data_IF_309782112492
#
_entry.id   IF_309782112492
#
_cell.length_a   1.000
_cell.length_b   1.000
_cell.length_c   1.000
_cell.angle_alpha   90.00
_cell.angle_beta   90.00
_cell.angle_gamma   90.00
#
_symmetry.space_group_name_H-M   'P 1'
#
loop_
_entity.id
_entity.type
_entity.pdbx_description
1 polymer ?
#
# COMPACT_ATOMS: atom_id res chain seq x y z
N UNK A 1 7.46 -13.19 10.34
CA UNK A 1 7.12 -12.65 8.96
C UNK A 1 8.68 -12.43 8.47
N UNK A 2 8.31 -12.75 6.70
CA UNK A 2 9.40 -12.30 6.23
C UNK A 2 9.33 -10.86 5.58
N UNK A 3 10.00 -10.25 5.11
CA UNK A 3 9.74 -8.94 4.25
C UNK A 3 8.77 -9.27 3.08
N UNK A 4 8.98 -10.47 2.51
CA UNK A 4 7.52 -10.33 1.24
C UNK A 4 6.24 -10.78 2.28
N UNK A 5 5.92 -11.42 3.35
CA UNK A 5 4.71 -11.52 3.78
C UNK A 5 4.34 -10.22 4.67
N UNK A 6 5.61 -9.10 4.97
CA UNK A 6 4.97 -7.57 5.30
C UNK A 6 4.41 -7.03 4.39
N UNK A 7 5.36 -6.88 3.29
CA UNK A 7 4.86 -5.91 2.10
C UNK A 7 3.28 -6.72 1.79
N UNK A 8 2.92 -7.76 1.62
CA UNK A 8 2.07 -8.64 1.10
C UNK A 8 1.05 -8.47 2.28
N UNK A 9 0.83 -8.18 3.31
CA UNK A 9 0.12 -7.55 4.52
C UNK A 9 -0.23 -6.59 4.52
N UNK A 10 0.70 -5.43 3.97
CA UNK A 10 0.60 -4.34 4.27
C UNK A 10 -0.22 -3.75 2.54
N UNK A 11 0.18 -4.17 1.70
CA UNK A 11 -0.98 -4.21 0.41
C UNK A 11 -2.02 -4.31 0.58
N UNK A 12 -2.62 -5.73 1.37
CA UNK A 12 -3.68 -6.04 1.45
C UNK A 12 -4.76 -4.98 2.38
N UNK A 13 -3.81 -4.92 3.22
CA UNK A 13 -4.40 -3.77 3.96
C UNK A 13 -4.73 -2.45 3.54
N UNK A 14 -3.64 -1.74 2.86
CA UNK A 14 -4.97 -0.99 1.61
C UNK A 14 -5.58 -1.08 1.01
N UNK A 15 -5.76 -2.58 0.25
CA UNK A 15 -6.46 -2.81 -0.78
C UNK A 15 -7.68 -3.15 0.29
N UNK A 16 -7.65 -3.40 1.30
CA UNK A 16 -8.72 -3.54 2.50
C UNK A 16 -9.87 -2.08 1.99
N UNK A 17 -9.25 -1.30 2.41
CA UNK A 17 -9.70 0.46 2.66
C UNK A 17 -10.66 0.66 1.51
N UNK A 18 -10.08 0.14 0.05
CA UNK A 18 -11.00 0.55 -1.40
C UNK A 18 -10.30 0.63 -2.58
N UNK A 19 -10.02 -0.12 -3.68
CA UNK A 19 -9.43 -0.36 -4.82
C UNK A 19 -9.46 1.08 -5.50
N UNK A 20 -10.45 1.53 -5.85
CA UNK A 20 -10.60 2.56 -6.19
C UNK A 20 -10.25 4.35 -6.03
N UNK A 21 -10.24 3.85 -4.49
CA UNK A 21 -10.14 5.23 -3.53
C UNK A 21 -8.72 5.88 -3.79
N UNK A 22 -8.20 7.47 -3.80
CA UNK A 22 -7.13 7.89 -3.70
C UNK A 22 -6.91 8.20 -1.97
N UNK A 23 -5.87 7.43 -1.78
CA UNK A 23 -5.07 7.67 -0.65
C UNK A 23 -4.17 8.75 -0.02
N UNK A 24 -3.56 9.61 0.60
CA UNK A 24 -2.77 10.28 1.06
C UNK A 24 -1.54 9.08 1.82
N UNK A 25 -0.28 10.10 1.96
CA UNK A 25 0.58 9.09 2.80
C UNK A 25 0.34 8.43 3.64
N UNK A 26 -0.01 9.46 4.77
CA UNK A 26 -0.79 8.85 5.66
C UNK A 26 -1.70 7.77 6.09
N UNK A 27 -2.98 8.05 4.85
CA UNK A 27 -3.60 6.97 4.97
C UNK A 27 -3.15 5.29 4.42
N UNK A 28 -1.90 5.37 3.71
CA UNK A 28 -1.39 4.47 3.62
C UNK A 28 -0.61 3.83 4.18
N UNK A 29 -0.02 4.93 5.19
CA UNK A 29 0.97 4.26 6.62
C UNK A 29 -0.36 3.62 7.54
N UNK A 30 -1.25 4.32 7.69
CA UNK A 30 -2.66 3.47 8.40
C UNK A 30 -2.61 2.22 8.08
N UNK A 31 -2.86 1.93 6.55
CA UNK A 31 -3.61 0.77 6.07
C UNK A 31 -2.49 -0.10 5.97
N UNK A 32 -1.09 0.21 5.95
CA UNK A 32 0.00 -1.16 5.96
C UNK A 32 0.26 -1.71 7.77
N UNK A 33 -0.71 -1.00 9.05
CA UNK A 33 -0.26 -1.72 10.33
C UNK A 33 0.40 -0.82 10.93
N UNK A 34 1.06 0.29 10.27
CA UNK A 34 2.16 1.03 11.71
C UNK A 34 2.30 1.35 12.80
N UNK A 35 2.81 1.44 14.05
CA UNK A 35 2.64 2.01 14.68
C UNK A 35 3.48 3.40 14.08
N UNK A 36 2.91 4.72 14.48
CA UNK A 36 3.80 6.00 14.39
C UNK A 36 4.98 6.23 14.12
N UNK A 37 5.75 4.66 14.98
CA UNK A 37 7.21 5.31 15.15
C UNK A 37 8.19 4.62 14.10
N UNK A 38 7.21 3.10 12.96
CA UNK A 38 8.23 2.25 12.05
C UNK A 38 7.73 2.74 10.73
N UNK A 39 7.08 3.59 10.24
CA UNK A 39 5.80 3.47 9.27
C UNK A 39 6.66 3.64 7.63
N UNK A 40 7.92 3.73 7.73
CA UNK A 40 8.44 4.23 6.36
C UNK A 40 8.55 3.13 5.33
N UNK A 41 9.19 1.66 5.65
CA UNK A 41 9.96 1.02 4.92
C UNK A 41 8.82 0.26 4.26
N UNK A 42 7.85 -0.27 4.46
CA UNK A 42 6.74 -1.03 3.66
C UNK A 42 5.91 -0.33 2.34
N UNK A 43 5.88 0.95 3.00
CA UNK A 43 4.94 1.62 1.93
C UNK A 43 5.65 2.60 1.17
N UNK A 44 7.53 3.34 1.27
CA UNK A 44 8.51 2.87 0.67
C UNK A 44 8.77 2.16 -0.74
N UNK A 45 8.69 0.98 -0.21
CA UNK A 45 8.75 -0.34 -1.03
C UNK A 45 8.07 -0.33 -1.89
N UNK A 46 6.54 -0.41 -1.17
CA UNK A 46 5.68 -0.48 -2.44
C UNK A 46 5.58 0.85 -2.91
N UNK A 47 6.06 1.82 -2.91
CA UNK A 47 5.90 2.81 -3.78
C UNK A 47 7.15 2.73 -4.61
N UNK A 48 8.34 2.43 -4.38
CA UNK A 48 9.23 1.83 -5.46
C UNK A 48 9.04 1.04 -6.25
N UNK A 49 8.50 0.16 -5.77
CA UNK A 49 7.72 -1.17 -6.83
C UNK A 49 7.01 -0.76 -7.53
N UNK A 50 6.18 0.50 -7.56
CA UNK A 50 5.25 1.37 -8.39
C UNK A 50 3.91 0.36 -8.04
N UNK A 51 3.59 -0.08 -6.95
CA UNK A 51 2.40 -0.38 -6.37
C UNK A 51 1.05 0.62 -6.23
N UNK A 52 1.57 1.88 -6.87
CA UNK A 52 0.30 2.70 -6.68
C UNK A 52 0.44 3.55 -8.26
N UNK A 53 -0.54 4.23 -8.66
CA UNK A 53 -0.38 4.95 -9.64
C UNK A 53 -0.58 6.11 -8.91
N UNK A 54 0.19 7.49 -8.82
CA UNK A 54 0.54 8.85 -8.49
C UNK A 54 0.05 9.93 -8.93
N UNK A 55 -0.86 10.47 -8.61
CA UNK A 55 -1.38 11.99 -8.90
C UNK A 55 -2.07 12.86 -8.14
N UNK A 56 -1.37 14.27 -8.10
CA UNK A 56 -1.49 15.01 -7.04
C UNK A 56 -1.13 14.74 -5.78
N UNK A 57 -0.06 14.00 -5.62
CA UNK A 57 0.37 13.77 -4.55
C UNK A 57 -0.39 12.45 -3.75
N UNK A 58 -1.77 12.16 -4.27
CA UNK A 58 -2.43 10.99 -3.97
C UNK A 58 -1.75 9.43 -4.39
N UNK A 59 -2.33 8.74 -3.76
CA UNK A 59 -1.91 7.18 -4.28
C UNK A 59 -3.35 6.73 -4.73
N UNK A 60 -3.23 5.95 -6.04
CA UNK A 60 -4.34 4.64 -5.99
C UNK A 60 -3.58 3.40 -6.47
N UNK A 61 -4.46 1.91 -5.82
CA UNK A 61 -3.49 0.73 -5.94
C UNK A 61 -3.28 0.77 -7.17
N UNK A 62 -2.14 0.30 -8.08
CA UNK A 62 -1.99 -0.04 -9.74
C UNK A 62 -3.30 -1.14 -9.86
N UNK A 63 -4.14 -1.16 -10.95
CA UNK A 63 -5.42 -1.68 -11.40
C UNK A 63 -4.47 -3.21 -11.78
N UNK A 64 -3.27 -3.34 -12.28
CA UNK A 64 -3.21 -4.84 -12.54
C UNK A 64 -2.71 -5.38 -11.61
N UNK A 65 -2.25 -4.79 -10.53
CA UNK A 65 -1.56 -5.56 -9.26
C UNK A 65 -3.00 -5.75 -8.46
N UNK A 66 -3.71 -4.39 -8.84
CA UNK A 66 -5.25 -5.20 -7.69
C UNK A 66 -5.75 -6.52 -8.54
N UNK A 67 -6.07 -6.34 -10.01
CA UNK A 67 -6.32 -7.67 -10.69
C UNK A 67 -6.12 -9.31 -10.78
N UNK A 68 -4.59 -9.32 -9.94
CA UNK A 68 -3.58 -10.04 -9.65
C UNK A 68 -3.60 -10.29 -8.54
N UNK A 69 -4.02 -9.82 -7.41
CA UNK A 69 -4.21 -9.64 -6.19
C UNK A 69 -4.82 -11.16 -5.41
N UNK A 70 -4.49 -12.26 -5.04
CA UNK A 70 -5.19 -13.48 -4.35
C UNK A 70 -6.06 -13.18 -3.70
N UNK A 71 -7.19 -13.69 -3.94
CA UNK A 71 -8.44 -13.68 -2.76
C UNK A 71 -8.20 -14.01 -1.94
#
# INVERSE_FOLDING_TARGET
MTDDERLSRAFGGILSMGVSERFSRGDLDVAAGFAVDEPEKEVECLIALQAFNVEDGLYTPEPTLVRCWPE
#
